data_IF_137236663895
#
_entry.id   IF_137236663895
#
_cell.length_a   1.000
_cell.length_b   1.000
_cell.length_c   1.000
_cell.angle_alpha   90.00
_cell.angle_beta   90.00
_cell.angle_gamma   90.00
#
_symmetry.space_group_name_H-M   'P 1'
#
loop_
_entity.id
_entity.type
_entity.pdbx_description
1 polymer ?
#
# COMPACT_ATOMS: atom_id res chain seq x y z
N UNK A 1 28.28 9.95 -13.48
CA UNK A 1 26.79 10.76 -14.20
C UNK A 1 25.49 9.20 -13.54
N UNK A 2 24.56 9.62 -12.61
CA UNK A 2 24.03 8.70 -12.24
C UNK A 2 23.15 8.42 -13.28
N UNK A 3 22.39 6.76 -13.88
CA UNK A 3 21.88 6.64 -15.34
C UNK A 3 19.98 7.50 -14.48
N UNK A 4 19.48 7.13 -15.51
CA UNK A 4 17.73 7.42 -14.93
C UNK A 4 17.44 6.33 -13.91
N UNK A 5 17.44 5.27 -13.61
CA UNK A 5 17.01 4.23 -12.94
C UNK A 5 17.23 4.87 -11.67
N UNK A 6 18.57 4.81 -11.15
CA UNK A 6 19.03 5.16 -10.40
C UNK A 6 18.61 6.48 -9.01
N UNK A 7 18.87 7.25 -10.63
CA UNK A 7 18.14 9.07 -9.94
C UNK A 7 16.49 8.68 -9.51
N UNK A 8 15.45 7.76 -10.37
CA UNK A 8 14.10 7.25 -10.30
C UNK A 8 14.05 6.52 -8.55
N UNK A 9 14.95 5.58 -8.45
CA UNK A 9 14.62 5.21 -7.03
C UNK A 9 15.07 5.69 -6.15
N UNK A 10 16.10 6.30 -6.16
CA UNK A 10 16.75 7.78 -5.05
C UNK A 10 15.74 8.82 -4.74
N UNK A 11 14.53 9.18 -5.84
CA UNK A 11 13.59 10.09 -6.05
C UNK A 11 12.11 9.47 -4.73
N UNK A 12 12.05 7.95 -4.78
CA UNK A 12 10.83 7.24 -4.68
C UNK A 12 11.66 6.89 -3.23
N UNK A 13 12.38 6.32 -2.47
CA UNK A 13 12.97 6.97 -1.30
C UNK A 13 12.87 7.84 -0.71
N UNK A 14 13.37 8.94 -1.74
CA UNK A 14 12.80 10.03 -0.68
C UNK A 14 11.91 10.39 -0.25
N UNK A 15 11.07 10.50 -1.19
CA UNK A 15 9.22 10.05 -0.85
C UNK A 15 8.95 9.53 0.32
N UNK A 16 8.90 8.53 0.16
CA UNK A 16 9.02 7.66 1.26
C UNK A 16 9.15 7.60 2.82
N UNK A 17 10.38 8.23 2.78
CA UNK A 17 11.44 9.06 3.58
C UNK A 17 10.72 10.32 4.59
N UNK A 18 10.74 11.20 3.34
CA UNK A 18 9.38 12.24 3.72
C UNK A 18 8.34 12.20 4.66
N UNK A 19 7.56 11.35 3.84
CA UNK A 19 6.36 10.96 4.19
C UNK A 19 6.29 10.28 5.52
N UNK A 20 7.52 9.45 5.74
CA UNK A 20 7.31 8.73 7.20
C UNK A 20 7.93 9.76 8.31
N UNK A 21 9.05 11.10 7.75
CA UNK A 21 9.08 11.49 8.97
C UNK A 21 7.93 12.48 9.18
N UNK A 22 7.41 12.88 8.08
CA UNK A 22 6.04 13.87 8.19
C UNK A 22 5.05 12.98 9.16
N UNK A 23 4.92 12.09 9.26
CA UNK A 23 3.73 11.15 9.45
C UNK A 23 4.29 11.03 11.47
N UNK A 24 5.71 10.45 11.41
CA UNK A 24 5.87 10.11 12.56
C UNK A 24 5.91 11.34 13.85
N UNK A 25 6.40 12.38 13.04
CA UNK A 25 6.40 13.63 13.90
C UNK A 25 5.22 14.58 14.02
N UNK A 26 4.37 13.94 13.73
CA UNK A 26 3.11 14.41 13.53
C UNK A 26 2.33 13.52 14.77
N UNK A 27 2.67 12.37 14.98
CA UNK A 27 1.99 11.15 15.33
C UNK A 27 2.16 10.38 16.78
N UNK A 28 1.83 10.58 17.66
CA UNK A 28 2.38 9.45 19.33
C UNK A 28 2.69 8.28 18.78
N UNK A 29 2.52 7.29 17.75
CA UNK A 29 2.27 6.21 17.51
C UNK A 29 2.21 6.21 16.25
N UNK A 30 2.66 5.55 15.68
CA UNK A 30 2.29 4.95 13.58
C UNK A 30 2.42 3.74 13.62
N UNK A 31 1.44 3.30 12.82
CA UNK A 31 1.44 2.06 12.39
C UNK A 31 1.73 1.80 10.82
N UNK A 32 2.48 1.39 10.23
CA UNK A 32 3.59 1.77 9.46
C UNK A 32 3.04 0.02 8.51
N UNK A 33 2.06 -0.05 7.28
CA UNK A 33 1.83 -1.37 6.41
C UNK A 33 2.07 -0.98 5.21
N UNK A 34 3.46 -1.92 5.22
CA UNK A 34 3.58 -2.10 3.43
C UNK A 34 2.88 -3.61 2.70
N UNK A 35 2.69 -3.45 1.77
CA UNK A 35 1.84 -4.47 1.07
C UNK A 35 1.87 -4.40 -0.62
N UNK A 36 2.06 -5.31 -1.59
CA UNK A 36 2.19 -5.33 -2.67
C UNK A 36 0.38 -5.91 -3.28
N UNK A 37 0.71 -5.27 -4.31
CA UNK A 37 -0.99 -5.70 -4.84
C UNK A 37 -0.67 -5.60 -6.19
N UNK A 38 -1.34 -7.07 -6.59
CA UNK A 38 -1.07 -7.32 -7.79
C UNK A 38 -2.91 -7.75 -8.90
N UNK A 39 -2.82 -8.26 -10.44
CA UNK A 39 -3.63 -8.61 -10.77
C UNK A 39 -4.05 -10.08 -10.92
N UNK A 40 -5.50 -10.74 -11.05
CA UNK A 40 -5.35 -11.79 -11.35
C UNK A 40 -4.55 -12.58 -12.63
N UNK A 41 -4.03 -13.30 -12.93
CA UNK A 41 -3.01 -13.65 -14.22
C UNK A 41 -4.23 -13.57 -15.31
N UNK A 42 -5.56 -13.68 -15.39
CA UNK A 42 -6.49 -13.99 -16.40
C UNK A 42 -7.28 -12.91 -16.19
N UNK A 43 -6.60 -11.84 -15.53
CA UNK A 43 -7.33 -10.30 -15.54
C UNK A 43 -7.25 -9.70 -17.36
N UNK A 44 -8.34 -8.85 -17.26
CA UNK A 44 -8.32 -8.47 -18.92
C UNK A 44 -8.69 -7.13 -18.84
N UNK A 45 -8.95 -6.98 -17.53
CA UNK A 45 -9.75 -5.04 -17.58
C UNK A 45 -8.69 -4.23 -17.73
N UNK A 46 -8.95 -2.91 -17.63
CA UNK A 46 -8.23 -1.73 -17.29
C UNK A 46 -7.25 -1.99 -16.44
N UNK A 47 -5.97 -1.93 -16.71
CA UNK A 47 -4.59 -1.85 -16.15
C UNK A 47 -3.74 -0.34 -15.70
N UNK A 48 -4.80 0.81 -16.19
CA UNK A 48 -3.95 1.67 -15.93
C UNK A 48 -4.70 2.08 -14.21
N UNK A 49 -3.45 2.97 -13.83
CA UNK A 49 -3.51 3.37 -12.46
C UNK A 49 -4.67 3.88 -11.57
N UNK A 50 -5.85 3.63 -12.50
CA UNK A 50 -7.31 4.24 -11.72
C UNK A 50 -7.87 2.86 -11.04
N UNK A 51 -7.25 1.63 -11.03
CA UNK A 51 -7.99 0.66 -10.18
C UNK A 51 -7.09 1.30 -8.37
N UNK A 52 -5.57 1.39 -8.71
CA UNK A 52 -5.28 1.46 -7.52
C UNK A 52 -5.76 3.14 -7.03
N UNK A 53 -5.82 3.86 -8.03
CA UNK A 53 -6.20 5.32 -7.18
C UNK A 53 -7.35 5.20 -6.36
N UNK A 54 -8.41 4.30 -6.81
CA UNK A 54 -9.81 4.17 -6.66
C UNK A 54 -9.75 3.07 -5.13
N UNK A 55 -8.98 2.24 -5.00
CA UNK A 55 -8.71 1.24 -3.99
C UNK A 55 -8.14 1.95 -2.91
N UNK A 56 -6.97 3.26 -2.99
CA UNK A 56 -6.58 3.70 -1.94
C UNK A 56 -7.49 4.95 -1.34
N UNK A 57 -8.19 5.36 -2.59
CA UNK A 57 -9.25 6.33 -2.13
C UNK A 57 -10.28 5.69 -1.10
N UNK A 58 -10.67 4.65 -1.90
CA UNK A 58 -11.95 3.73 -0.60
C UNK A 58 -11.28 3.65 1.13
N UNK A 59 -9.91 3.29 0.91
CA UNK A 59 -8.80 3.14 2.20
C UNK A 59 -9.00 4.04 3.03
N UNK A 60 -8.44 5.56 2.31
CA UNK A 60 -8.38 6.55 2.70
C UNK A 60 -10.08 6.99 3.41
N UNK A 61 -11.25 6.71 2.88
CA UNK A 61 -12.32 7.48 3.17
C UNK A 61 -12.62 6.37 4.34
N UNK A 62 -12.32 5.10 4.65
CA UNK A 62 -12.95 4.24 5.55
C UNK A 62 -11.91 4.88 6.69
N UNK A 63 -10.51 4.87 6.93
CA UNK A 63 -9.63 4.95 7.90
C UNK A 63 -10.01 6.56 8.30
N UNK A 64 -10.52 7.16 7.53
CA UNK A 64 -10.86 9.01 7.55
C UNK A 64 -11.88 8.67 8.65
N UNK A 65 -13.17 8.07 8.35
CA UNK A 65 -14.21 7.85 9.09
C UNK A 65 -13.93 7.53 10.74
N UNK A 66 -13.19 6.76 10.45
CA UNK A 66 -12.59 6.00 12.19
C UNK A 66 -11.48 6.68 13.05
N UNK A 67 -11.30 8.18 11.83
CA UNK A 67 -10.17 9.06 12.84
C UNK A 67 -8.71 9.05 12.93
N UNK A 68 -8.40 7.86 12.13
CA UNK A 68 -7.24 7.03 12.08
C UNK A 68 -6.18 8.08 11.03
N UNK A 69 -6.72 9.13 11.10
CA UNK A 69 -5.41 10.06 9.84
C UNK A 69 -5.02 9.27 8.72
N UNK A 70 -5.17 8.52 7.64
CA UNK A 70 -4.76 7.78 7.15
C UNK A 70 -3.60 8.78 6.11
N UNK A 71 -2.39 7.93 5.38
CA UNK A 71 -1.53 8.30 4.68
C UNK A 71 -1.29 7.61 3.97
N UNK A 72 -0.89 8.00 2.59
CA UNK A 72 -0.40 6.46 1.99
C UNK A 72 0.45 6.72 0.63
N UNK A 73 1.44 5.85 0.15
CA UNK A 73 2.21 6.49 -1.21
C UNK A 73 2.14 5.11 -1.72
N UNK A 74 2.10 4.62 -3.13
CA UNK A 74 2.11 3.90 -3.90
C UNK A 74 3.52 4.29 -5.45
N UNK A 75 3.86 2.35 -5.43
CA UNK A 75 4.84 2.64 -6.57
C UNK A 75 4.10 1.56 -7.95
N UNK A 76 3.96 1.71 -9.30
CA UNK A 76 3.60 1.13 -10.07
C UNK A 76 5.12 0.38 -10.77
N UNK A 77 4.97 -0.73 -10.88
CA UNK A 77 6.12 -1.70 -11.18
C UNK A 77 5.78 -2.18 -12.44
N UNK A 78 6.14 -2.40 -13.65
CA UNK A 78 5.89 -3.34 -14.83
C UNK A 78 7.07 -4.19 -15.52
N UNK A 79 7.71 -5.21 -15.13
CA UNK A 79 8.72 -5.85 -15.68
C UNK A 79 8.75 -6.63 -16.50
N UNK A 80 8.59 -7.49 -16.72
CA UNK A 80 8.27 -8.72 -17.82
C UNK A 80 7.21 -9.70 -17.74
N UNK A 81 6.09 -8.80 -16.84
CA UNK A 81 4.83 -9.45 -16.33
C UNK A 81 3.26 -8.89 -17.38
N UNK A 82 2.57 -9.63 -17.77
CA UNK A 82 1.38 -9.18 -18.29
C UNK A 82 0.81 -7.94 -17.29
N UNK A 83 0.79 -7.63 -16.30
CA UNK A 83 0.45 -6.64 -15.66
C UNK A 83 1.30 -5.99 -14.64
N UNK A 84 0.66 -5.04 -14.40
CA UNK A 84 1.63 -3.89 -13.53
C UNK A 84 1.57 -4.80 -11.99
N UNK A 85 2.11 -4.74 -11.26
CA UNK A 85 2.12 -4.62 -9.67
C UNK A 85 2.31 -3.10 -8.86
N UNK A 86 1.94 -2.98 -7.66
CA UNK A 86 2.19 -1.72 -6.95
C UNK A 86 2.44 -2.26 -5.59
N UNK A 87 3.59 -1.44 -5.61
CA UNK A 87 4.21 -0.84 -4.19
C UNK A 87 3.89 -0.37 -3.01
N UNK A 88 2.80 -0.62 -1.93
CA UNK A 88 1.97 0.25 -1.65
C UNK A 88 2.81 0.40 0.13
N UNK A 89 3.04 1.75 0.59
CA UNK A 89 3.06 2.01 1.88
C UNK A 89 1.92 2.96 2.53
N UNK A 90 0.90 2.25 3.66
CA UNK A 90 -0.21 2.56 4.42
C UNK A 90 0.12 3.18 5.87
N UNK A 91 -0.35 3.99 5.96
CA UNK A 91 0.41 4.77 7.52
C UNK A 91 -1.09 5.74 8.00
N UNK A 92 -1.16 4.96 9.52
CA UNK A 92 -2.29 5.32 10.28
C UNK A 92 -1.78 5.51 11.30
N UNK A 93 -2.66 6.35 12.11
CA UNK A 93 -2.49 6.55 13.82
C UNK A 93 -2.62 5.52 14.47
N UNK A 94 -1.12 5.14 14.71
CA UNK A 94 -1.23 3.95 15.97
C UNK A 94 -1.91 3.92 17.60
N UNK A 95 -2.51 4.86 17.64
CA UNK A 95 -3.38 5.03 18.45
C UNK A 95 -4.57 4.79 18.59
N UNK A 96 -5.16 4.69 17.32
CA UNK A 96 -6.79 4.26 17.33
C UNK A 96 -6.77 3.09 16.07
N UNK A 97 -5.00 2.30 15.76
CA UNK A 97 -5.46 1.45 14.80
C UNK A 97 -3.94 0.06 15.62
N UNK A 98 -5.18 -0.63 16.15
CA UNK A 98 -3.57 -1.21 16.65
C UNK A 98 -2.68 -2.67 16.36
N UNK A 99 -3.64 -3.22 15.39
CA UNK A 99 -3.34 -4.01 14.80
C UNK A 99 -3.83 -3.71 13.19
N UNK A 100 -2.43 -4.93 12.37
CA UNK A 100 -2.22 -4.32 10.77
C UNK A 100 -3.21 -5.54 10.08
N UNK A 101 -3.70 -6.61 11.00
CA UNK A 101 -4.83 -7.70 10.36
C UNK A 101 -5.92 -7.54 9.69
N UNK A 102 -6.91 -6.47 10.72
CA UNK A 102 -7.51 -5.50 10.11
C UNK A 102 -7.62 -4.68 8.41
N UNK A 103 -6.54 -3.92 8.62
CA UNK A 103 -5.91 -3.32 7.01
C UNK A 103 -5.94 -4.39 6.19
N UNK A 104 -5.35 -5.28 6.59
CA UNK A 104 -4.99 -6.55 5.25
C UNK A 104 -6.60 -6.52 4.75
N UNK A 105 -7.31 -7.29 5.55
CA UNK A 105 -8.65 -7.43 5.05
C UNK A 105 -9.29 -6.48 4.39
N UNK A 106 -8.97 -5.28 4.97
CA UNK A 106 -9.70 -4.35 4.24
C UNK A 106 -9.12 -4.19 2.87
N UNK A 107 -7.79 -4.13 2.79
CA UNK A 107 -7.09 -3.80 1.36
C UNK A 107 -7.82 -5.13 0.31
N UNK A 108 -8.12 -6.66 1.03
CA UNK A 108 -8.41 -7.40 0.00
C UNK A 108 -9.76 -7.61 -0.50
N UNK A 109 -10.82 -6.87 0.41
CA UNK A 109 -12.01 -6.51 0.08
C UNK A 109 -12.63 -5.72 -0.84
N UNK A 110 -11.39 -4.18 -0.43
CA UNK A 110 -11.67 -3.37 -1.29
C UNK A 110 -10.98 -3.65 -2.76
N UNK A 111 -9.82 -4.42 -2.80
CA UNK A 111 -9.19 -4.24 -4.35
C UNK A 111 -9.94 -5.26 -5.06
N UNK A 112 -10.58 -6.54 -4.32
CA UNK A 112 -11.45 -7.84 -5.10
C UNK A 112 -12.63 -6.56 -5.42
N UNK A 113 -13.00 -5.49 -4.75
CA UNK A 113 -14.66 -5.43 -5.44
C UNK A 113 -14.27 -4.14 -6.27
N UNK A 114 -13.05 -3.82 -6.52
CA UNK A 114 -12.49 -2.21 -7.77
C UNK A 114 -12.37 -3.36 -8.60
N UNK A 115 -11.82 -4.33 -8.61
CA UNK A 115 -11.66 -5.11 -9.91
C UNK A 115 -13.24 -5.78 -10.25
N UNK A 116 -13.43 -5.71 -9.31
CA UNK A 116 -15.21 -6.53 -9.58
C UNK A 116 -15.38 -8.05 -9.76
N UNK A 117 -14.01 -8.59 -8.83
CA UNK A 117 -13.69 -10.09 -8.95
C UNK A 117 -13.95 -10.72 -7.72
N UNK A 118 -14.35 -12.09 -7.55
CA UNK A 118 -14.85 -12.87 -6.70
C UNK A 118 -13.78 -12.85 -5.21
N UNK A 119 -14.79 -12.55 -4.34
CA UNK A 119 -14.25 -12.16 -2.51
C UNK A 119 -13.00 -13.28 -2.31
N UNK A 120 -13.66 -14.40 -2.50
CA UNK A 120 -12.30 -15.98 -2.88
C UNK A 120 -11.11 -15.90 -3.35
N UNK A 121 -11.04 -14.61 -3.99
CA UNK A 121 -9.63 -14.19 -5.02
C UNK A 121 -8.67 -14.38 -4.20
N UNK A 122 -7.56 -15.29 -3.69
CA UNK A 122 -6.29 -14.86 -2.65
C UNK A 122 -5.35 -15.02 -3.29
N UNK A 123 -4.10 -14.30 -3.29
CA UNK A 123 -2.89 -14.23 -3.42
C UNK A 123 -2.62 -12.77 -4.24
N UNK A 124 -3.24 -12.10 -4.23
CA UNK A 124 -3.42 -10.75 -4.99
C UNK A 124 -2.46 -9.48 -4.19
N UNK A 125 -2.48 -9.73 -2.72
CA UNK A 125 -2.09 -8.96 -1.87
C UNK A 125 -0.74 -9.64 -1.17
N UNK A 126 0.11 -8.95 -1.20
CA UNK A 126 1.38 -9.50 -0.52
C UNK A 126 1.84 -8.71 0.83
N UNK A 127 1.27 -9.26 1.52
CA UNK A 127 2.08 -8.23 2.95
C UNK A 127 3.39 -9.08 3.09
N UNK A 128 4.25 -7.75 3.02
CA UNK A 128 5.68 -8.24 3.64
C UNK A 128 5.73 -8.56 4.81
N UNK A 129 5.47 -9.28 5.35
CA UNK A 129 5.80 -9.77 6.61
C UNK A 129 6.90 -10.66 7.04
N UNK A 130 7.77 -10.74 6.07
CA UNK A 130 9.18 -11.75 6.60
C UNK A 130 9.94 -10.65 7.87
N UNK A 131 11.14 -11.39 8.37
CA UNK A 131 11.86 -10.69 9.44
C UNK A 131 12.11 -9.53 8.67
N UNK A 132 12.74 -9.54 7.54
CA UNK A 132 13.63 -8.89 6.90
C UNK A 132 12.31 -7.29 6.85
N UNK A 133 11.63 -7.55 6.57
CA UNK A 133 10.97 -6.35 6.74
C UNK A 133 9.73 -5.86 7.57
N UNK A 134 10.11 -6.57 8.89
CA UNK A 134 9.17 -6.38 10.01
C UNK A 134 9.30 -4.57 10.68
N UNK A 135 10.18 -3.84 10.13
CA UNK A 135 10.51 -2.55 10.52
C UNK A 135 9.76 -1.56 10.36
N UNK A 136 8.80 -2.25 8.82
CA UNK A 136 7.84 -1.13 7.79
C UNK A 136 6.65 -2.27 7.88
N UNK A 137 6.26 -3.39 8.34
CA UNK A 137 5.04 -4.68 8.30
C UNK A 137 4.06 -4.51 10.00
N UNK A 138 3.31 -3.54 9.69
CA UNK A 138 2.75 -3.49 11.21
C UNK A 138 3.24 -3.37 12.25
N UNK A 139 4.70 -2.75 12.32
CA UNK A 139 5.19 -2.56 13.40
C UNK A 139 4.74 -0.71 13.68
N UNK A 140 4.57 -0.84 15.27
CA UNK A 140 4.38 0.55 15.54
C UNK A 140 5.84 1.39 15.85
N UNK A 141 5.31 2.49 15.10
CA UNK A 141 6.63 3.36 14.88
C UNK A 141 6.50 4.56 16.17
#
# INVERSE_FOLDING_TARGET
MKNKNVQYLDNIKNSVNDLLDFYTDNHRKTLSIRFDVRYPQNYTGDTSSKNISDCMAHMVKKYKRRKCDPYYIWVREQNKSDHPHYHCLFLLDGTRVKTYNHVFKSVETIWNSTLDIDRDSKGLIDYCTNKSNRDYNGKMV
#
